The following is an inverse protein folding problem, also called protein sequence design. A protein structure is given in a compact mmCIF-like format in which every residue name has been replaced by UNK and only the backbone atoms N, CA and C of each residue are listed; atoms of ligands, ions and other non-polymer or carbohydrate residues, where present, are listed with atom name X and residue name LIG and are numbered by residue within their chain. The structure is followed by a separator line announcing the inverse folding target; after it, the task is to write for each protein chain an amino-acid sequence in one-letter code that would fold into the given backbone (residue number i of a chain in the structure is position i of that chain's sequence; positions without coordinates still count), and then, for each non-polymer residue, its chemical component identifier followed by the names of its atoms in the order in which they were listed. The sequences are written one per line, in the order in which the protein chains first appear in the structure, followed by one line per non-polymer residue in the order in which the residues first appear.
data_IF_298123644042
#
_entry.id   IF_298123644042
#
_cell.length_a   1.000
_cell.length_b   1.000
_cell.length_c   1.000
_cell.angle_alpha   90.00
_cell.angle_beta   90.00
_cell.angle_gamma   90.00
#
_symmetry.space_group_name_H-M   'P 1'
#
loop_
_entity.id
_entity.type
_entity.pdbx_description
1 polymer ?
#
# COMPACT_ATOMS: atom_id res chain seq x y z
N UNK A 1 5.41 -6.13 11.42
CA UNK A 1 6.22 -5.36 11.27
C UNK A 1 7.09 -4.20 12.17
N UNK A 2 8.13 -3.47 12.46
CA UNK A 2 8.18 -2.50 13.68
C UNK A 2 7.17 -1.17 13.29
N UNK A 3 7.01 -0.78 14.57
CA UNK A 3 6.45 0.49 14.44
C UNK A 3 6.83 1.59 15.12
N UNK A 4 7.98 2.63 14.42
CA UNK A 4 8.43 3.50 14.86
C UNK A 4 8.20 4.65 14.63
N UNK A 5 7.06 4.94 15.32
CA UNK A 5 6.24 6.06 15.57
C UNK A 5 5.87 6.39 17.11
N UNK A 6 5.83 8.10 17.39
CA UNK A 6 5.08 8.18 18.48
C UNK A 6 4.08 8.09 18.86
N UNK A 7 3.18 7.46 18.35
CA UNK A 7 1.58 7.21 18.38
C UNK A 7 1.30 5.65 18.33
N UNK A 8 -0.01 5.28 18.77
CA UNK A 8 -0.41 3.45 18.88
C UNK A 8 -0.86 3.86 17.45
N UNK A 9 -1.11 2.04 16.71
CA UNK A 9 -1.21 1.63 15.21
C UNK A 9 -3.14 2.04 15.53
N UNK A 10 -3.35 2.18 16.83
CA UNK A 10 -4.85 2.38 17.49
C UNK A 10 -4.98 3.66 16.83
N UNK A 11 -4.21 4.64 17.23
CA UNK A 11 -4.68 5.98 17.05
C UNK A 11 -4.21 6.93 15.22
N UNK A 12 -3.58 5.95 14.88
CA UNK A 12 -3.09 5.62 13.57
C UNK A 12 -5.10 5.46 12.61
N UNK A 13 -5.12 4.43 12.99
CA UNK A 13 -6.27 3.34 11.94
C UNK A 13 -7.91 4.07 12.57
N UNK A 14 -8.03 3.88 14.11
CA UNK A 14 -9.23 4.33 14.77
C UNK A 14 -8.99 5.44 15.24
N UNK A 15 -8.95 6.78 14.87
CA UNK A 15 -8.93 8.21 15.86
C UNK A 15 -10.59 8.70 16.54
N UNK A 16 -11.22 7.72 15.90
CA UNK A 16 -12.75 8.36 16.64
C UNK A 16 -13.72 7.09 16.09
N UNK A 17 -14.41 6.78 16.85
CA UNK A 17 -15.31 5.94 17.18
C UNK A 17 -16.12 4.99 16.27
N UNK A 18 -16.57 6.02 15.24
CA UNK A 18 -16.94 5.65 14.24
C UNK A 18 -16.68 4.10 13.10
N UNK A 19 -15.11 4.79 13.43
CA UNK A 19 -14.39 3.97 12.26
C UNK A 19 -14.05 2.21 12.69
N UNK A 20 -14.41 2.04 14.13
CA UNK A 20 -14.59 0.60 14.37
C UNK A 20 -15.33 -0.09 13.90
N UNK A 21 -16.64 0.38 13.17
CA UNK A 21 -18.16 0.20 12.74
C UNK A 21 -17.64 -0.37 11.65
N UNK A 22 -17.53 1.34 10.27
CA UNK A 22 -17.09 1.47 9.57
C UNK A 22 -15.88 2.38 9.28
N UNK A 23 -15.32 1.34 8.21
CA UNK A 23 -13.36 1.94 8.03
C UNK A 23 -13.34 1.48 6.43
N UNK A 24 -13.11 2.82 6.09
CA UNK A 24 -12.72 2.92 4.57
C UNK A 24 -11.10 3.24 4.91
N UNK A 25 -10.65 2.08 4.14
CA UNK A 25 -8.87 1.67 4.25
C UNK A 25 -8.10 2.92 2.97
N UNK A 26 -7.12 3.44 3.28
CA UNK A 26 -6.38 4.56 2.43
C UNK A 26 -5.68 3.06 1.66
N UNK A 27 -6.22 2.83 -0.24
CA UNK A 27 -5.28 1.89 -0.65
C UNK A 27 -3.86 2.36 -0.62
N UNK A 28 -3.22 3.44 -0.85
CA UNK A 28 -1.43 3.90 -0.58
C UNK A 28 -1.46 4.85 0.48
N UNK A 29 -0.28 4.90 0.74
CA UNK A 29 0.18 5.88 1.53
C UNK A 29 0.05 7.41 0.63
N UNK A 30 0.71 8.62 2.06
CA UNK A 30 0.60 9.83 1.03
C UNK A 30 1.20 9.80 -0.39
N UNK A 31 1.06 10.45 -1.06
CA UNK A 31 2.00 10.50 -2.71
C UNK A 31 3.09 11.76 -2.46
N UNK A 32 4.12 11.12 -3.18
CA UNK A 32 5.30 11.91 -3.17
C UNK A 32 5.59 12.57 -4.61
N UNK A 33 4.47 13.91 -4.67
CA UNK A 33 4.32 15.00 -5.78
C UNK A 33 5.38 15.02 -6.57
N UNK A 34 6.86 15.51 -5.74
CA UNK A 34 7.67 15.81 -6.34
C UNK A 34 8.77 15.56 -7.23
N UNK A 35 8.72 13.79 -6.60
CA UNK A 35 8.99 12.62 -7.79
C UNK A 35 8.15 12.50 -8.86
N UNK A 36 6.88 13.09 -9.08
CA UNK A 36 6.10 12.67 -10.28
C UNK A 36 6.19 13.84 -11.05
N UNK A 37 6.39 14.71 -10.44
CA UNK A 37 6.56 16.13 -11.53
C UNK A 37 8.03 15.62 -12.15
N UNK A 38 9.22 15.16 -11.64
CA UNK A 38 10.65 14.85 -12.39
C UNK A 38 10.42 14.11 -12.87
N UNK A 39 9.42 13.04 -13.13
CA UNK A 39 9.69 11.72 -13.62
C UNK A 39 8.32 11.71 -14.20
N UNK A 40 7.93 11.96 -15.60
CA UNK A 40 6.52 12.19 -15.89
C UNK A 40 6.07 10.75 -16.56
N UNK A 41 5.15 10.17 -15.49
CA UNK A 41 4.56 8.91 -16.84
C UNK A 41 3.13 8.84 -16.97
N UNK A 42 3.05 9.16 -17.98
CA UNK A 42 1.06 9.69 -18.39
C UNK A 42 0.95 8.52 -18.73
N UNK A 43 1.07 6.99 -19.27
CA UNK A 43 0.35 5.98 -19.52
C UNK A 43 0.61 5.04 -18.88
N UNK A 44 -0.20 3.69 -18.87
CA UNK A 44 -0.12 2.68 -18.08
C UNK A 44 1.37 1.99 -18.49
N UNK A 45 2.01 1.38 -17.21
CA UNK A 45 3.49 0.65 -17.00
C UNK A 45 3.19 -0.58 -18.03
N UNK A 46 4.04 -0.83 -18.38
CA UNK A 46 3.98 -2.45 -19.20
C UNK A 46 3.57 -3.60 -18.38
N UNK A 47 2.80 -4.60 -18.84
CA UNK A 47 2.06 -5.34 -17.63
C UNK A 47 2.95 -6.31 -17.34
N UNK A 48 4.38 -6.38 -17.65
CA UNK A 48 5.75 -7.07 -16.35
C UNK A 48 5.89 -5.91 -15.47
N UNK A 49 5.28 -5.00 -15.00
CA UNK A 49 5.61 -3.80 -14.22
C UNK A 49 4.65 -4.08 -12.51
N UNK A 50 3.40 -5.24 -12.83
CA UNK A 50 2.85 -5.52 -11.96
C UNK A 50 3.18 -6.88 -11.90
N UNK A 51 3.65 -8.18 -12.42
CA UNK A 51 4.02 -9.18 -12.17
C UNK A 51 4.82 -9.09 -10.34
N UNK A 52 4.08 -9.39 -9.31
CA UNK A 52 5.09 -9.72 -8.37
C UNK A 52 5.48 -11.04 -8.07
N UNK A 53 7.09 -11.23 -7.66
CA UNK A 53 7.50 -11.81 -7.45
C UNK A 53 7.34 -12.81 -6.70
N UNK A 54 5.63 -12.92 -6.36
CA UNK A 54 5.37 -14.48 -5.22
C UNK A 54 5.62 -15.48 -5.85
N UNK A 55 6.57 -16.58 -5.27
CA UNK A 55 6.29 -17.75 -5.86
C UNK A 55 5.15 -17.84 -5.30
N UNK A 56 4.74 -18.41 -6.47
CA UNK A 56 3.07 -19.16 -6.30
C UNK A 56 3.02 -20.42 -5.50
N UNK A 57 2.05 -20.21 -4.66
CA UNK A 57 1.94 -21.32 -3.67
C UNK A 57 1.13 -22.42 -4.26
N UNK A 58 1.57 -23.20 -5.52
CA UNK A 58 0.40 -24.25 -5.85
C UNK A 58 1.73 -24.75 -6.69
N UNK A 59 2.57 -25.42 -6.18
CA UNK A 59 2.89 -26.84 -6.15
C UNK A 59 2.50 -27.42 -7.82
N UNK A 60 3.50 -27.83 -8.48
CA UNK A 60 3.69 -28.89 -9.51
C UNK A 60 5.04 -29.69 -9.27
N UNK A 61 4.89 -30.66 -8.57
CA UNK A 61 6.08 -31.86 -8.65
C UNK A 61 6.73 -32.41 -9.54
N UNK A 62 8.25 -32.24 -9.95
CA UNK A 62 9.14 -32.62 -10.37
C UNK A 62 10.10 -33.12 -9.35
#
# INVERSE_FOLDING_TARGET
GDWPHGYSREAAAYPVPGLYENKFWAPVSRVDNVFGDRNLVCACPPPEAWVSEAPDEDQEAA
#
